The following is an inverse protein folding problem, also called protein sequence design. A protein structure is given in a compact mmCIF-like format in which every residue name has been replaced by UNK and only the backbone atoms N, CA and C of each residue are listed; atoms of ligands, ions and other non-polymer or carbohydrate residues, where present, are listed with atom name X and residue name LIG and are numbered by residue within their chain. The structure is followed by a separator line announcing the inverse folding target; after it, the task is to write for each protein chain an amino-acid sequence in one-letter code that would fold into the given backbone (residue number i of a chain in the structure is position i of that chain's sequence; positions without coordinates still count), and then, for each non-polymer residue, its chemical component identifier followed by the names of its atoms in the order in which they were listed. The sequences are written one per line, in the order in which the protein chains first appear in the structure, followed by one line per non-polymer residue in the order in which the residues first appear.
data_IF_998154947781
#
_entry.id   IF_998154947781
#
_cell.length_a   1.000
_cell.length_b   1.000
_cell.length_c   1.000
_cell.angle_alpha   90.00
_cell.angle_beta   90.00
_cell.angle_gamma   90.00
#
_symmetry.space_group_name_H-M   'P 1'
#
loop_
_entity.id
_entity.type
_entity.pdbx_description
1 polymer ?
#
# COMPACT_ATOMS: atom_id res chain seq x y z
N UNK A 1 13.73 10.15 20.64
CA UNK A 1 14.25 10.25 19.10
C UNK A 1 13.12 11.20 18.40
N UNK A 2 13.26 12.20 17.97
CA UNK A 2 12.57 13.04 17.27
C UNK A 2 11.68 12.59 16.13
N UNK A 3 10.44 12.68 16.02
CA UNK A 3 9.36 12.18 14.75
C UNK A 3 9.36 14.06 14.28
N UNK A 4 10.34 14.41 13.38
CA UNK A 4 10.30 16.24 13.01
C UNK A 4 9.17 16.29 11.45
N UNK A 5 8.62 15.16 11.18
CA UNK A 5 7.57 15.37 9.93
C UNK A 5 6.58 14.47 9.75
N UNK A 6 4.83 14.90 10.15
CA UNK A 6 3.94 13.98 9.49
C UNK A 6 3.93 14.92 8.28
N UNK A 7 3.75 14.48 7.33
CA UNK A 7 3.20 14.40 6.08
C UNK A 7 1.65 13.50 5.92
N UNK A 8 0.88 14.48 6.14
CA UNK A 8 -0.26 14.32 6.42
C UNK A 8 -1.10 14.05 4.34
N UNK A 9 -0.32 12.86 4.20
CA UNK A 9 -1.27 12.92 2.88
C UNK A 9 -2.81 12.76 2.76
N UNK A 10 -3.66 13.87 2.74
CA UNK A 10 -5.01 13.40 2.42
C UNK A 10 -5.35 12.27 1.11
N UNK A 11 -5.01 11.24 1.42
CA UNK A 11 -5.82 10.39 0.12
C UNK A 11 -7.46 10.29 0.30
N UNK A 12 -7.93 11.28 -0.70
CA UNK A 12 -9.59 11.18 -0.91
C UNK A 12 -9.80 10.29 -1.44
N UNK A 13 -10.96 9.71 -1.11
CA UNK A 13 -11.71 8.21 -1.34
C UNK A 13 -13.10 8.80 -2.15
N UNK A 14 -12.82 8.69 -3.46
CA UNK A 14 -14.25 8.63 -3.78
C UNK A 14 -14.72 6.94 -4.24
N UNK A 15 -15.06 6.52 -2.88
CA UNK A 15 -15.60 4.94 -3.26
C UNK A 15 -17.09 5.02 -3.75
N UNK A 16 -17.08 3.73 -4.67
CA UNK A 16 -18.63 2.86 -4.54
C UNK A 16 -18.63 2.35 -3.56
N UNK A 17 -19.86 1.88 -3.13
CA UNK A 17 -19.90 0.78 -1.98
C UNK A 17 -20.23 -1.06 -2.38
N UNK A 18 -19.35 -1.34 -1.71
CA UNK A 18 -18.81 -3.01 -1.85
C UNK A 18 -20.11 -3.36 -1.68
N UNK A 19 -20.92 -4.38 -2.63
CA UNK A 19 -21.78 -4.91 -2.32
C UNK A 19 -21.55 -6.25 -1.70
N UNK A 20 -22.02 -6.52 -0.59
CA UNK A 20 -21.47 -8.06 1.01
C UNK A 20 -21.47 -8.98 -0.34
N UNK A 21 -20.31 -9.56 0.31
CA UNK A 21 -20.50 -11.04 -0.14
C UNK A 21 -21.25 -11.82 0.38
N UNK A 22 -22.48 -12.70 0.24
CA UNK A 22 -23.56 -12.99 0.71
C UNK A 22 -23.15 -13.99 1.17
N UNK A 23 -23.17 -14.14 2.68
CA UNK A 23 -23.89 -14.82 3.62
C UNK A 23 -24.86 -14.27 4.31
N UNK A 24 -25.89 -14.26 3.77
CA UNK A 24 -27.25 -14.16 4.50
C UNK A 24 -27.41 -13.59 5.73
N UNK A 25 -27.07 -12.07 5.79
CA UNK A 25 -27.04 -11.01 6.94
C UNK A 25 -27.54 -9.65 5.23
N UNK A 26 -28.90 -9.99 5.94
CA UNK A 26 -30.07 -8.52 5.92
C UNK A 26 -29.14 -7.31 6.20
N UNK A 27 -28.52 -6.93 5.67
CA UNK A 27 -28.05 -5.22 5.65
C UNK A 27 -28.69 -4.08 5.99
N UNK A 28 -29.20 -4.00 7.06
CA UNK A 28 -30.49 -3.59 7.67
C UNK A 28 -30.03 -1.31 7.73
N UNK A 29 -28.77 -1.50 6.83
CA UNK A 29 -28.67 0.20 6.50
C UNK A 29 -28.33 0.14 5.49
N UNK A 30 -28.43 1.24 4.02
CA UNK A 30 -27.10 1.34 2.99
C UNK A 30 -25.77 2.09 3.32
N UNK A 31 -24.87 1.08 3.19
CA UNK A 31 -23.85 1.49 3.42
C UNK A 31 -23.64 2.89 3.43
N UNK A 32 -23.50 3.92 4.11
CA UNK A 32 -23.12 5.46 3.93
C UNK A 32 -21.82 5.21 3.99
N UNK A 33 -21.09 6.04 2.68
CA UNK A 33 -20.00 6.37 2.73
C UNK A 33 -18.82 7.19 3.82
N UNK A 34 -18.40 6.18 4.04
CA UNK A 34 -17.07 6.15 5.09
C UNK A 34 -15.86 6.86 4.66
N UNK A 35 -16.07 8.42 4.93
CA UNK A 35 -14.23 8.27 4.11
C UNK A 35 -13.24 8.42 5.30
N UNK A 36 -12.49 7.21 4.63
CA UNK A 36 -11.43 6.23 5.14
C UNK A 36 -10.34 7.23 5.01
N UNK A 37 -9.30 7.94 5.68
CA UNK A 37 -8.21 8.20 6.02
C UNK A 37 -6.71 7.48 5.81
N UNK A 38 -5.89 7.46 4.58
CA UNK A 38 -4.65 6.63 4.72
C UNK A 38 -3.54 7.96 5.34
N UNK A 39 -3.04 7.46 6.13
CA UNK A 39 -1.57 8.51 6.43
C UNK A 39 -0.41 8.03 6.24
N UNK A 40 0.35 9.01 6.02
CA UNK A 40 1.78 8.16 5.53
C UNK A 40 2.71 9.35 6.53
N UNK A 41 3.22 8.38 7.15
CA UNK A 41 4.25 8.59 8.18
C UNK A 41 5.94 8.99 7.39
N UNK A 42 6.66 9.89 6.98
CA UNK A 42 8.13 9.91 6.78
C UNK A 42 8.94 9.71 8.13
N UNK A 43 9.96 9.05 7.73
CA UNK A 43 11.19 8.86 8.78
C UNK A 43 12.40 9.65 8.62
N UNK A 44 13.48 10.29 8.86
CA UNK A 44 14.56 10.95 8.63
C UNK A 44 15.37 11.00 7.44
N UNK A 45 15.03 10.25 6.01
CA UNK A 45 15.78 9.93 5.05
C UNK A 45 15.25 11.10 4.66
N UNK A 46 15.76 12.66 4.48
CA UNK A 46 15.73 13.77 3.78
C UNK A 46 16.63 14.05 2.27
N UNK A 47 17.41 13.16 2.31
CA UNK A 47 18.57 13.47 1.21
C UNK A 47 18.99 12.22 0.58
N UNK A 48 18.29 10.69 0.36
CA UNK A 48 18.77 10.08 -0.43
C UNK A 48 17.77 9.58 -1.98
N UNK A 49 18.68 9.17 -2.91
CA UNK A 49 17.87 9.23 -4.49
C UNK A 49 16.76 8.56 -3.99
N UNK A 50 15.73 8.78 -4.50
CA UNK A 50 14.40 8.62 -5.08
C UNK A 50 14.58 6.99 -5.62
N UNK A 51 14.12 6.21 -4.89
CA UNK A 51 13.71 4.91 -5.42
C UNK A 51 12.41 4.52 -6.19
N UNK A 52 11.07 4.72 -5.55
CA UNK A 52 10.54 4.64 -6.10
C UNK A 52 8.99 6.04 -6.19
N UNK A 53 8.73 6.39 -7.06
CA UNK A 53 7.88 7.51 -7.26
C UNK A 53 6.42 7.21 -7.14
N UNK A 54 5.28 7.52 -6.61
CA UNK A 54 4.07 7.77 -6.92
C UNK A 54 3.75 8.95 -7.30
N UNK A 55 2.64 9.27 -8.13
CA UNK A 55 2.27 10.52 -8.87
C UNK A 55 0.46 10.15 -9.04
N UNK A 56 -0.10 10.76 -8.05
CA UNK A 56 -1.94 10.33 -7.93
C UNK A 56 -2.37 9.18 -8.63
N UNK A 57 -1.38 7.69 -7.72
CA UNK A 57 -1.21 6.64 -8.65
C UNK A 57 -2.78 5.81 -7.51
N UNK A 58 -3.82 5.80 -8.83
CA UNK A 58 -4.77 5.02 -8.30
C UNK A 58 -5.11 3.56 -7.71
N UNK A 59 -5.40 3.04 -6.43
CA UNK A 59 -5.72 1.68 -6.73
C UNK A 59 -6.58 1.25 -6.66
N UNK A 60 -6.38 -0.69 -7.38
CA UNK A 60 -7.80 -0.73 -7.65
C UNK A 60 -8.28 -1.26 -6.62
N UNK A 61 -10.12 -1.55 -6.60
CA UNK A 61 -10.51 -2.10 -5.47
C UNK A 61 -11.06 -0.46 -4.66
N UNK A 62 -10.14 0.19 -4.20
CA UNK A 62 -10.78 0.80 -3.39
C UNK A 62 -10.31 2.16 -3.75
N UNK A 63 -10.26 2.91 -4.83
CA UNK A 63 -10.32 3.81 -5.71
C UNK A 63 -9.33 5.41 -4.42
N UNK A 64 -8.16 4.12 -3.98
CA UNK A 64 -7.26 5.11 -2.61
C UNK A 64 -6.33 6.22 -3.77
N UNK A 65 -6.41 7.33 -3.83
CA UNK A 65 -5.29 7.80 -4.52
C UNK A 65 -4.25 8.57 -3.37
N UNK A 66 -2.79 8.00 -4.38
CA UNK A 66 -1.83 8.24 -3.41
C UNK A 66 -1.16 9.38 -4.40
N UNK A 67 -0.17 10.08 -4.01
CA UNK A 67 1.23 10.40 -4.08
C UNK A 67 2.11 10.63 -2.90
N UNK A 68 3.11 9.66 -3.44
CA UNK A 68 4.76 9.95 -2.74
C UNK A 68 5.78 9.58 -2.99
N UNK A 69 7.40 9.33 -1.95
CA UNK A 69 8.26 8.69 -2.60
C UNK A 69 8.60 8.25 -1.82
N UNK A 70 9.40 7.18 -2.18
CA UNK A 70 9.88 6.55 -1.41
C UNK A 70 11.75 6.82 -1.45
N UNK A 71 12.76 6.94 -0.79
CA UNK A 71 13.73 7.69 -0.79
C UNK A 71 14.54 6.32 -0.01
N UNK A 72 15.94 6.18 -0.73
CA UNK A 72 17.06 5.42 -0.64
C UNK A 72 17.15 5.44 1.39
N UNK A 73 17.35 4.97 2.37
CA UNK A 73 17.75 4.82 3.46
C UNK A 73 16.25 5.16 4.50
N UNK A 74 15.42 5.76 3.94
CA UNK A 74 14.24 6.41 3.95
C UNK A 74 12.89 4.99 4.86
N UNK A 75 12.40 5.16 5.85
CA UNK A 75 11.34 4.89 6.40
C UNK A 75 10.40 5.44 6.29
N UNK A 76 9.27 4.77 5.62
CA UNK A 76 7.97 5.46 5.94
C UNK A 76 6.86 4.56 6.36
N UNK A 77 6.01 4.63 7.20
CA UNK A 77 4.92 3.90 7.72
C UNK A 77 3.36 4.50 7.34
N UNK A 78 2.77 3.60 7.06
CA UNK A 78 1.17 3.89 6.13
C UNK A 78 0.40 3.14 7.36
N UNK A 79 -0.40 4.10 8.11
CA UNK A 79 -1.68 4.29 8.87
C UNK A 79 -2.68 4.37 8.50
N UNK A 80 -3.79 3.92 9.38
CA UNK A 80 -5.00 4.34 9.18
C UNK A 80 -6.25 3.25 9.50
N UNK A 81 -7.17 3.26 9.06
CA UNK A 81 -8.12 2.23 9.87
C UNK A 81 -8.10 1.20 8.79
N UNK A 82 -8.62 -0.03 9.70
CA UNK A 82 -8.93 -1.05 9.39
C UNK A 82 -9.61 -1.47 7.59
N UNK A 83 -9.58 -1.67 6.67
CA UNK A 83 -10.69 -1.33 5.28
C UNK A 83 -10.17 -0.47 4.79
N UNK A 84 -9.52 0.55 4.95
CA UNK A 84 -8.73 1.79 4.56
C UNK A 84 -8.12 1.80 3.13
N UNK A 85 -7.91 0.36 2.35
CA UNK A 85 -6.74 0.14 1.51
C UNK A 85 -5.53 -0.27 2.09
N UNK A 86 -5.18 0.23 2.60
CA UNK A 86 -3.72 -0.33 3.06
C UNK A 86 -2.92 -1.16 2.26
N UNK A 87 -3.61 -2.05 2.74
CA UNK A 87 -2.71 -3.35 1.92
C UNK A 87 -2.94 -3.79 0.54
N UNK A 88 -3.97 -3.12 0.06
CA UNK A 88 -3.95 -3.09 -1.31
C UNK A 88 -3.20 -1.85 -1.94
N UNK A 89 -3.01 -0.66 -1.28
CA UNK A 89 -1.83 0.20 -1.47
C UNK A 89 -0.83 -0.20 -1.69
N UNK A 90 -0.48 -0.88 -1.10
CA UNK A 90 1.53 -1.91 -0.72
C UNK A 90 1.76 -2.89 -1.97
N UNK A 91 0.34 -3.71 -2.27
CA UNK A 91 0.70 -4.72 -3.26
C UNK A 91 0.36 -3.70 -4.87
N UNK A 92 -0.09 -2.15 -4.36
CA UNK A 92 0.51 -1.50 -5.99
C UNK A 92 1.70 -1.01 -6.11
N UNK A 93 2.31 -0.47 -5.06
CA UNK A 93 3.28 -0.10 -4.76
C UNK A 93 4.51 -0.81 -4.65
N UNK A 94 4.01 -2.22 -4.47
CA UNK A 94 5.42 -3.58 -4.74
C UNK A 94 5.18 -3.98 -5.95
N UNK A 95 4.10 -3.37 -6.97
CA UNK A 95 3.81 -3.74 -8.59
C UNK A 95 2.96 -5.17 -8.81
N UNK A 96 2.54 -5.84 -7.43
CA UNK A 96 2.07 -7.03 -7.52
C UNK A 96 0.53 -6.59 -7.91
N UNK A 97 0.06 -5.93 -7.86
CA UNK A 97 -1.36 -5.13 -8.28
C UNK A 97 -1.26 -4.35 -8.97
N UNK A 98 -1.88 -3.77 -10.36
CA UNK A 98 -1.47 -2.51 -11.19
C UNK A 98 -2.52 -1.91 -10.74
N UNK A 99 -1.71 -0.62 -10.67
CA UNK A 99 -2.41 0.63 -10.38
C UNK A 99 -3.47 0.87 -11.65
N UNK A 100 -4.48 1.13 -11.46
CA UNK A 100 -5.79 1.63 -12.30
C UNK A 100 -5.91 3.27 -12.34
N UNK A 101 -4.98 3.53 -12.17
CA UNK A 101 -4.29 5.30 -12.38
C UNK A 101 -3.50 6.21 -12.25
N UNK A 102 -3.34 6.94 -12.71
CA UNK A 102 -1.93 7.74 -11.87
C UNK A 102 -0.24 7.37 -12.52
N UNK A 103 0.57 7.36 -12.18
CA UNK A 103 2.01 6.74 -12.64
C UNK A 103 2.96 6.29 -11.51
N UNK A 104 3.51 5.34 -11.70
CA UNK A 104 4.02 4.66 -10.53
C UNK A 104 5.42 4.20 -11.06
N UNK A 105 6.82 4.86 -10.73
CA UNK A 105 8.09 5.20 -11.69
C UNK A 105 8.93 4.55 -10.37
N UNK A 106 9.88 3.97 -10.73
CA UNK A 106 11.44 3.21 -10.34
C UNK A 106 11.43 1.81 -9.84
N UNK A 107 12.07 1.63 -9.81
CA UNK A 107 12.86 0.07 -9.89
C UNK A 107 11.90 -0.77 -11.31
N UNK A 108 12.21 -0.24 -12.59
CA UNK A 108 12.21 -0.62 -13.59
C UNK A 108 12.61 -1.64 -14.12
N UNK A 109 11.82 -2.59 -15.39
CA UNK A 109 12.44 -4.24 -15.41
C UNK A 109 11.19 -4.90 -15.39
N UNK A 110 11.97 -6.08 -16.18
CA UNK A 110 10.80 -7.59 -16.00
C UNK A 110 10.83 -8.11 -14.70
N UNK A 111 10.00 -8.57 -14.08
CA UNK A 111 9.54 -9.24 -12.49
C UNK A 111 10.88 -9.88 -12.20
N UNK A 112 12.32 -10.51 -13.02
CA UNK A 112 13.32 -11.17 -12.12
C UNK A 112 14.42 -9.57 -11.91
N UNK A 113 13.89 -8.46 -12.42
CA UNK A 113 14.82 -7.58 -12.41
C UNK A 113 14.28 -6.34 -11.05
N UNK A 114 13.34 -6.19 -11.11
CA UNK A 114 12.25 -5.49 -10.12
C UNK A 114 12.37 -6.10 -9.15
N UNK A 115 12.05 -7.78 -9.10
CA UNK A 115 11.56 -8.79 -7.29
C UNK A 115 12.70 -8.49 -6.86
N UNK A 116 14.02 -8.57 -7.37
CA UNK A 116 15.51 -8.58 -6.83
C UNK A 116 15.64 -7.04 -5.74
N UNK A 117 14.72 -6.18 -6.17
CA UNK A 117 15.27 -4.93 -5.30
C UNK A 117 14.11 -4.64 -4.40
N UNK A 118 12.94 -5.29 -4.53
CA UNK A 118 11.66 -5.62 -3.44
C UNK A 118 11.30 -6.22 -3.47
N UNK A 119 11.21 -6.86 -1.87
CA UNK A 119 10.67 -7.76 -1.00
C UNK A 119 8.93 -7.27 -0.58
N UNK A 120 8.14 -8.44 -0.56
CA UNK A 120 6.56 -8.11 0.04
C UNK A 120 6.55 -9.36 0.87
N UNK A 121 6.25 -8.52 2.38
CA UNK A 121 5.74 -9.90 3.84
C UNK A 121 4.53 -9.43 3.89
N UNK A 122 3.95 -10.65 3.62
CA UNK A 122 2.29 -10.57 3.75
C UNK A 122 1.91 -10.73 5.05
N UNK A 123 0.61 -10.32 5.01
CA UNK A 123 0.36 -10.09 6.37
C UNK A 123 -0.02 -11.37 6.90
N UNK A 124 -0.34 -12.07 6.53
CA UNK A 124 -0.61 -14.02 6.71
C UNK A 124 0.66 -14.37 6.04
N UNK A 125 0.76 -15.00 7.63
CA UNK A 125 2.03 -16.03 7.62
C UNK A 125 1.35 -17.42 7.30
N UNK A 126 1.42 -17.61 6.22
CA UNK A 126 0.88 -19.18 6.08
C UNK A 126 2.29 -20.50 6.01
N UNK A 127 1.59 -21.66 6.81
CA UNK A 127 2.42 -22.10 7.20
C UNK A 127 3.05 -23.06 6.15
N UNK A 128 4.40 -23.20 6.07
CA UNK A 128 5.24 -23.84 4.55
C UNK A 128 5.52 -25.27 5.52
N UNK A 129 5.52 -26.38 4.80
CA UNK A 129 6.15 -27.51 5.74
C UNK A 129 7.30 -27.44 5.10
N UNK A 130 8.50 -27.85 6.16
CA UNK A 130 9.86 -27.86 6.01
C UNK A 130 10.15 -27.50 7.28
N UNK A 131 11.62 -27.43 7.29
CA UNK A 131 12.41 -26.82 8.27
C UNK A 131 12.32 -25.12 8.12
N UNK A 132 12.45 -24.34 8.79
CA UNK A 132 13.09 -23.29 9.06
C UNK A 132 14.34 -22.63 7.77
N UNK A 133 15.38 -23.93 7.74
CA UNK A 133 16.78 -23.63 6.98
C UNK A 133 15.95 -23.66 5.47
N UNK A 134 14.98 -24.84 5.31
CA UNK A 134 14.56 -24.59 3.43
C UNK A 134 14.36 -23.89 3.44
N UNK A 135 13.97 -22.74 4.01
CA UNK A 135 12.76 -21.12 3.60
C UNK A 135 14.04 -19.91 3.80
N UNK A 136 15.40 -20.54 4.04
CA UNK A 136 16.11 -18.83 4.46
C UNK A 136 17.55 -18.93 3.32
N UNK A 137 17.53 -20.24 2.71
CA UNK A 137 18.40 -20.32 1.25
C UNK A 137 17.46 -19.80 0.19
#
# INVERSE_FOLDING_TARGET
AAVRSVALLRASFAGRAYAPIADDVVAKDEPQPRAYAVSVVRGTASTGEVLLKAENVVVALTNLTCSLELRRGGRTALTGETGAGKTQLLKTLAKLVPATGGRLAGFDGPPPAYRARVAFVSQDRPTVAGSPRDHLE
#
